data_IF_106017604992
#
_entry.id   IF_106017604992
#
_cell.length_a   1.000
_cell.length_b   1.000
_cell.length_c   1.000
_cell.angle_alpha   90.00
_cell.angle_beta   90.00
_cell.angle_gamma   90.00
#
_symmetry.space_group_name_H-M   'P 1'
#
loop_
_entity.id
_entity.type
_entity.pdbx_description
1 polymer ?
#
# COMPACT_ATOMS: atom_id res chain seq x y z
N UNK A 1 67.20 34.90 20.07
CA UNK A 1 67.39 34.20 21.37
C UNK A 1 66.67 33.74 21.22
N UNK A 2 67.17 32.13 20.84
CA UNK A 2 66.32 30.99 20.79
C UNK A 2 66.84 30.11 21.74
N UNK A 3 65.80 29.74 22.59
CA UNK A 3 65.94 28.72 23.72
C UNK A 3 64.77 27.62 23.26
N UNK A 4 65.49 26.78 22.36
CA UNK A 4 64.75 25.21 22.16
C UNK A 4 65.49 24.34 23.49
N UNK A 5 64.88 23.88 24.37
CA UNK A 5 65.41 22.62 25.55
C UNK A 5 64.05 21.37 24.40
N UNK A 6 65.81 20.89 24.38
CA UNK A 6 65.96 19.15 24.65
C UNK A 6 65.35 18.68 25.41
N UNK A 7 63.56 17.96 25.05
CA UNK A 7 63.49 16.97 25.52
C UNK A 7 64.18 15.65 25.95
N UNK A 8 64.80 14.88 26.65
CA UNK A 8 65.59 13.65 26.70
C UNK A 8 65.07 12.43 26.39
N UNK A 9 65.20 11.14 25.83
CA UNK A 9 64.34 10.18 25.51
C UNK A 9 64.03 9.83 26.91
N UNK A 10 62.81 9.22 26.90
CA UNK A 10 62.31 8.78 28.16
C UNK A 10 62.47 7.23 27.85
N UNK A 11 63.17 6.30 28.19
CA UNK A 11 63.13 4.41 27.68
C UNK A 11 62.04 3.84 28.03
N UNK A 12 61.74 3.52 26.69
CA UNK A 12 60.00 2.50 26.77
C UNK A 12 60.22 1.92 27.35
N UNK A 13 59.37 1.26 28.53
CA UNK A 13 59.38 0.01 29.44
C UNK A 13 59.09 -1.17 28.80
N UNK A 14 60.46 -2.07 28.87
CA UNK A 14 60.58 -3.50 28.67
C UNK A 14 59.55 -4.32 28.98
N UNK A 15 58.30 -4.21 29.70
CA UNK A 15 57.49 -5.46 29.97
C UNK A 15 56.52 -5.35 29.43
N UNK A 16 56.56 -4.95 28.05
CA UNK A 16 55.19 -5.53 26.76
C UNK A 16 55.92 -6.37 26.09
N UNK A 17 55.79 -7.48 26.93
CA UNK A 17 56.03 -8.86 25.99
C UNK A 17 54.99 -9.44 25.14
N UNK A 18 55.87 -9.83 24.05
CA UNK A 18 54.85 -10.12 23.11
C UNK A 18 54.40 -11.32 23.10
N UNK A 19 53.03 -11.30 23.50
CA UNK A 19 52.49 -11.96 24.28
C UNK A 19 51.65 -12.15 22.46
N UNK A 20 52.10 -13.36 21.40
CA UNK A 20 51.22 -13.65 20.57
C UNK A 20 49.96 -13.83 20.74
N UNK A 21 49.10 -12.67 21.01
CA UNK A 21 47.85 -13.47 20.81
C UNK A 21 47.67 -14.42 19.91
N UNK A 22 46.92 -15.28 19.66
CA UNK A 22 46.16 -15.80 18.86
C UNK A 22 45.15 -15.18 18.19
N UNK A 23 45.63 -15.62 16.66
CA UNK A 23 45.21 -14.81 15.61
C UNK A 23 43.54 -15.52 15.71
N UNK A 24 42.54 -14.43 16.61
CA UNK A 24 41.26 -14.85 17.02
C UNK A 24 40.93 -14.95 15.52
N UNK A 25 40.73 -16.10 14.74
CA UNK A 25 39.82 -16.03 13.58
C UNK A 25 38.91 -15.01 13.28
N UNK A 26 39.17 -14.00 12.73
CA UNK A 26 38.35 -13.27 11.95
C UNK A 26 37.69 -14.16 12.09
N UNK A 27 35.89 -14.73 12.36
CA UNK A 27 34.83 -15.35 11.92
C UNK A 27 34.92 -14.30 10.34
N UNK A 28 35.15 -14.58 9.48
CA UNK A 28 34.61 -14.04 8.36
C UNK A 28 32.46 -14.11 8.49
N UNK A 29 32.97 -13.36 8.74
CA UNK A 29 31.01 -12.59 8.45
C UNK A 29 30.72 -12.89 7.14
N UNK A 30 30.41 -13.61 6.60
CA UNK A 30 29.77 -14.02 5.53
C UNK A 30 29.30 -12.88 5.34
N UNK A 31 29.30 -12.10 4.76
CA UNK A 31 28.32 -11.23 3.79
C UNK A 31 27.89 -11.94 3.67
N UNK A 32 26.66 -12.51 3.40
CA UNK A 32 25.51 -12.74 2.95
C UNK A 32 25.52 -12.09 1.68
N UNK A 33 26.12 -12.12 0.71
CA UNK A 33 26.43 -11.49 -0.87
C UNK A 33 24.49 -11.66 -1.14
N UNK A 34 23.84 -10.74 -0.70
CA UNK A 34 22.45 -10.27 -1.14
C UNK A 34 22.48 -10.90 -2.60
N UNK A 35 21.49 -12.06 -2.78
CA UNK A 35 21.58 -12.41 -4.15
C UNK A 35 20.28 -11.45 -5.22
N UNK A 36 20.87 -11.17 -6.23
CA UNK A 36 19.95 -9.93 -6.72
C UNK A 36 18.41 -9.77 -6.88
N UNK A 37 17.67 -9.55 -6.76
CA UNK A 37 16.32 -10.18 -7.02
C UNK A 37 15.54 -10.01 -8.19
N UNK A 38 15.49 -11.27 -7.72
CA UNK A 38 15.04 -12.14 -9.31
C UNK A 38 13.00 -11.98 -9.51
N UNK A 39 12.92 -10.98 -10.30
CA UNK A 39 11.29 -10.96 -10.02
C UNK A 39 10.70 -11.97 -11.14
N UNK A 40 9.74 -12.48 -9.90
CA UNK A 40 9.30 -13.84 -10.73
C UNK A 40 7.95 -13.50 -11.71
N UNK A 41 8.36 -12.59 -12.71
CA UNK A 41 7.49 -12.17 -13.56
C UNK A 41 6.07 -13.23 -14.17
N UNK A 42 6.83 -14.33 -15.09
CA UNK A 42 5.89 -15.04 -14.94
C UNK A 42 4.94 -15.40 -13.91
N UNK A 43 5.39 -15.45 -12.64
CA UNK A 43 4.75 -16.20 -11.80
C UNK A 43 4.02 -15.08 -11.53
N UNK A 44 3.64 -13.99 -11.32
CA UNK A 44 2.75 -12.85 -10.98
C UNK A 44 2.11 -12.94 -12.53
N UNK A 45 2.61 -12.95 -13.36
CA UNK A 45 1.24 -13.33 -14.21
C UNK A 45 0.21 -13.95 -14.53
N UNK A 46 0.76 -15.42 -14.47
CA UNK A 46 0.55 -16.72 -14.14
C UNK A 46 -0.60 -16.56 -12.82
N UNK A 47 -0.37 -15.77 -12.04
CA UNK A 47 -1.02 -16.13 -10.80
C UNK A 47 -2.17 -15.04 -10.97
N UNK A 48 -2.04 -13.59 -11.48
CA UNK A 48 -2.95 -12.37 -11.28
C UNK A 48 -3.65 -12.92 -12.34
N UNK A 49 -3.37 -13.70 -13.77
CA UNK A 49 -4.66 -14.30 -14.42
C UNK A 49 -5.39 -15.15 -13.60
N UNK A 50 -5.24 -16.10 -12.92
CA UNK A 50 -5.80 -17.27 -12.33
C UNK A 50 -7.17 -16.32 -11.66
N UNK A 51 -6.54 -15.01 -10.65
CA UNK A 51 -7.01 -14.43 -9.67
C UNK A 51 -8.42 -13.63 -10.33
N UNK A 52 -8.02 -13.33 -11.55
CA UNK A 52 -9.12 -12.72 -12.53
C UNK A 52 -10.32 -13.58 -13.27
N UNK A 53 -9.55 -14.76 -12.76
CA UNK A 53 -10.56 -15.57 -13.99
C UNK A 53 -11.86 -16.00 -13.09
N UNK A 54 -11.00 -16.39 -11.79
CA UNK A 54 -11.68 -17.16 -10.48
C UNK A 54 -12.58 -16.01 -9.90
N UNK A 55 -12.31 -14.97 -9.33
CA UNK A 55 -12.52 -13.46 -8.26
C UNK A 55 -13.71 -12.91 -9.45
N UNK A 56 -13.19 -12.33 -11.01
CA UNK A 56 -14.13 -11.64 -11.83
C UNK A 56 -14.73 -12.16 -13.01
N UNK A 57 -14.18 -13.63 -13.73
CA UNK A 57 -14.73 -13.66 -15.09
C UNK A 57 -15.68 -14.66 -14.33
N UNK A 58 -16.03 -15.85 -13.44
CA UNK A 58 -16.28 -16.88 -13.55
C UNK A 58 -17.40 -16.13 -12.47
N UNK A 59 -17.40 -15.30 -11.22
CA UNK A 59 -18.56 -15.08 -10.68
C UNK A 59 -19.66 -14.14 -12.11
N UNK A 60 -19.15 -13.29 -13.00
CA UNK A 60 -19.95 -12.69 -13.52
C UNK A 60 -20.48 -13.60 -14.66
N UNK A 61 -19.61 -14.35 -15.39
CA UNK A 61 -20.67 -15.60 -15.59
C UNK A 61 -21.67 -16.50 -15.07
N UNK A 62 -21.53 -16.84 -13.49
CA UNK A 62 -22.58 -17.53 -12.86
C UNK A 62 -23.20 -16.79 -12.12
N UNK A 63 -23.59 -15.62 -12.16
CA UNK A 63 -24.23 -14.37 -11.45
C UNK A 63 -23.98 -14.71 -10.31
N UNK A 64 -22.98 -15.00 -9.66
CA UNK A 64 -22.16 -14.56 -8.10
C UNK A 64 -21.65 -13.32 -7.68
N UNK A 65 -21.93 -12.25 -8.36
CA UNK A 65 -21.51 -10.72 -8.17
C UNK A 65 -22.64 -10.52 -7.23
N UNK A 66 -21.52 -9.63 -6.23
CA UNK A 66 -22.03 -9.08 -5.05
C UNK A 66 -23.38 -8.01 -5.57
N UNK A 67 -24.36 -7.30 -4.63
CA UNK A 67 -25.13 -7.15 -4.87
C UNK A 67 -24.53 -4.94 -5.24
N UNK A 68 -23.87 -4.95 -4.33
CA UNK A 68 -22.98 -3.92 -4.46
C UNK A 68 -22.01 -3.88 -5.55
N UNK A 69 -21.25 -4.74 -5.90
CA UNK A 69 -20.91 -4.77 -7.57
C UNK A 69 -21.74 -4.71 -8.24
N UNK A 70 -22.81 -5.46 -8.29
CA UNK A 70 -23.59 -5.33 -9.41
C UNK A 70 -24.15 -3.87 -9.46
N UNK A 71 -24.61 -2.93 -8.25
CA UNK A 71 -24.71 -1.68 -8.47
C UNK A 71 -23.99 -0.90 -8.97
N UNK A 72 -22.35 -0.99 -8.85
CA UNK A 72 -21.08 -0.57 -9.40
C UNK A 72 -21.48 -0.14 -11.26
N UNK A 73 -21.27 -1.70 -11.46
CA UNK A 73 -21.39 -2.14 -12.78
C UNK A 73 -22.70 -1.33 -13.62
N UNK A 74 -23.91 -1.35 -12.87
CA UNK A 74 -25.05 -0.70 -13.21
C UNK A 74 -25.03 0.77 -13.17
N UNK A 75 -23.95 1.36 -12.36
CA UNK A 75 -23.97 3.22 -12.60
C UNK A 75 -22.62 3.52 -13.75
N UNK A 76 -22.09 2.14 -13.67
CA UNK A 76 -20.97 2.06 -15.10
C UNK A 76 -22.00 2.56 -16.23
N UNK A 77 -22.98 1.93 -16.58
CA UNK A 77 -23.56 2.10 -17.67
C UNK A 77 -24.70 3.01 -17.70
N UNK A 78 -25.30 3.20 -16.18
CA UNK A 78 -26.55 4.30 -16.59
C UNK A 78 -25.80 5.54 -16.82
N UNK A 79 -24.29 5.85 -16.35
CA UNK A 79 -23.67 7.49 -16.58
C UNK A 79 -23.79 7.66 -18.17
N UNK A 80 -23.07 6.65 -19.30
CA UNK A 80 -23.78 6.63 -20.40
C UNK A 80 -25.22 7.08 -20.80
N UNK A 81 -26.18 6.92 -20.19
CA UNK A 81 -27.69 7.57 -20.64
C UNK A 81 -28.01 8.71 -20.00
N UNK A 82 -27.79 9.45 -18.97
CA UNK A 82 -28.03 10.97 -18.04
C UNK A 82 -27.77 10.39 -16.78
N UNK A 83 -26.81 11.33 -16.41
CA UNK A 83 -26.70 11.30 -14.50
C UNK A 83 -25.32 11.12 -14.49
N UNK A 84 -25.10 11.76 -13.02
CA UNK A 84 -24.08 11.53 -12.26
C UNK A 84 -23.56 10.94 -10.99
N UNK A 85 -22.51 9.97 -11.22
CA UNK A 85 -22.03 9.51 -9.67
C UNK A 85 -22.09 10.52 -8.48
N UNK A 86 -22.80 10.04 -7.40
CA UNK A 86 -22.61 10.84 -5.97
C UNK A 86 -24.14 12.04 -5.95
N UNK A 87 -25.06 12.05 -7.34
CA UNK A 87 -25.95 13.38 -7.55
C UNK A 87 -26.74 12.24 -7.80
N UNK A 88 -27.24 11.58 -8.73
CA UNK A 88 -27.87 10.61 -9.27
C UNK A 88 -27.81 9.44 -8.78
N UNK A 89 -27.08 8.59 -8.19
CA UNK A 89 -26.48 7.68 -8.18
C UNK A 89 -25.84 6.85 -6.83
N UNK A 90 -26.26 6.56 -6.04
CA UNK A 90 -25.54 6.52 -4.63
C UNK A 90 -24.23 5.88 -5.31
N UNK A 91 -23.05 6.04 -4.53
CA UNK A 91 -21.65 5.66 -4.97
C UNK A 91 -20.84 5.72 -3.51
N UNK A 92 -20.50 4.17 -3.38
CA UNK A 92 -19.24 4.08 -1.98
C UNK A 92 -17.88 4.07 -2.45
N UNK A 93 -17.98 3.98 -3.74
CA UNK A 93 -16.13 3.91 -4.11
C UNK A 93 -15.74 5.14 -4.78
N UNK A 94 -14.46 5.22 -4.72
CA UNK A 94 -13.83 6.64 -5.08
C UNK A 94 -14.00 6.96 -7.13
N UNK A 95 -14.08 8.24 -7.19
CA UNK A 95 -14.04 8.57 -8.23
C UNK A 95 -13.44 8.29 -9.99
N UNK A 96 -12.39 7.60 -9.44
CA UNK A 96 -11.98 7.49 -10.61
C UNK A 96 -12.21 5.66 -11.01
N UNK A 97 -12.37 4.92 -9.95
CA UNK A 97 -13.67 3.97 -10.20
C UNK A 97 -14.23 3.37 -10.75
N UNK A 98 -15.22 5.20 -10.58
CA UNK A 98 -16.69 5.22 -11.32
C UNK A 98 -16.11 5.47 -12.68
N UNK A 99 -14.98 6.27 -13.26
CA UNK A 99 -14.73 7.12 -14.22
C UNK A 99 -14.12 5.45 -15.14
N UNK A 100 -13.46 4.70 -14.79
CA UNK A 100 -13.44 3.08 -15.05
C UNK A 100 -14.55 2.21 -15.22
N UNK A 101 -15.92 2.34 -14.73
CA UNK A 101 -16.72 1.53 -14.84
C UNK A 101 -17.81 2.37 -15.92
N UNK A 102 -17.23 4.00 -15.81
CA UNK A 102 -18.01 4.50 -17.08
C UNK A 102 -17.01 4.51 -18.64
N UNK A 103 -16.00 3.96 -18.59
CA UNK A 103 -15.28 3.98 -20.02
C UNK A 103 -15.91 2.21 -20.46
N UNK A 104 -15.52 1.07 -19.02
CA UNK A 104 -16.35 -0.08 -19.93
C UNK A 104 -17.38 -0.48 -19.72
N UNK A 105 -18.21 0.71 -19.62
CA UNK A 105 -19.92 0.50 -19.54
C UNK A 105 -20.31 -0.74 -18.61
N UNK A 106 -19.99 -1.00 -17.39
CA UNK A 106 -20.15 -1.77 -16.57
C UNK A 106 -20.18 -3.17 -17.22
N UNK A 107 -19.21 -3.83 -18.30
CA UNK A 107 -18.92 -4.91 -18.91
C UNK A 107 -17.79 -5.42 -18.32
N UNK A 108 -17.53 -6.97 -18.76
CA UNK A 108 -16.19 -7.64 -18.54
C UNK A 108 -14.86 -6.90 -18.82
N UNK A 109 -15.19 -6.31 -19.87
CA UNK A 109 -14.35 -5.42 -20.01
C UNK A 109 -13.21 -4.90 -19.14
N UNK A 110 -13.30 -4.33 -17.31
CA UNK A 110 -13.29 -4.02 -16.44
C UNK A 110 -12.00 -5.21 -15.71
N UNK A 111 -12.71 -6.62 -16.13
CA UNK A 111 -11.56 -7.84 -16.02
C UNK A 111 -10.10 -7.16 -16.67
N UNK A 112 -10.06 -6.80 -17.30
CA UNK A 112 -8.43 -6.10 -17.95
C UNK A 112 -8.24 -5.39 -16.99
N UNK A 113 -8.26 -4.33 -16.47
CA UNK A 113 -7.90 -3.25 -15.26
C UNK A 113 -7.89 -4.15 -14.05
N UNK A 114 -8.28 -4.60 -13.62
CA UNK A 114 -8.13 -5.72 -12.54
C UNK A 114 -7.19 -6.05 -12.55
N UNK A 115 -6.67 -6.93 -13.51
CA UNK A 115 -5.81 -7.87 -14.53
C UNK A 115 -4.52 -7.10 -14.04
N UNK A 116 -4.40 -6.13 -15.20
CA UNK A 116 -3.44 -4.93 -14.32
C UNK A 116 -3.14 -4.17 -13.70
N UNK A 117 -4.40 -3.97 -12.90
CA UNK A 117 -3.68 -3.88 -10.67
C UNK A 117 -2.81 -4.84 -10.73
N UNK A 118 -3.92 -6.35 -10.48
CA UNK A 118 -3.03 -7.34 -9.69
C UNK A 118 -1.50 -7.79 -10.49
N UNK A 119 -1.25 -7.46 -11.17
CA UNK A 119 0.20 -7.71 -12.03
C UNK A 119 0.92 -6.17 -11.05
N UNK A 120 0.54 -5.04 -11.00
CA UNK A 120 1.23 -3.77 -10.62
C UNK A 120 1.55 -4.46 -9.26
N UNK A 121 0.48 -4.94 -8.21
CA UNK A 121 0.29 -4.86 -6.68
C UNK A 121 1.25 -6.12 -6.58
N UNK A 122 1.36 -7.41 -7.41
CA UNK A 122 2.16 -8.40 -7.33
C UNK A 122 3.67 -7.75 -7.21
N UNK A 123 4.19 -7.10 -8.40
CA UNK A 123 5.24 -6.26 -8.96
C UNK A 123 6.03 -5.27 -7.29
N UNK A 124 5.13 -4.41 -6.73
CA UNK A 124 5.38 -3.63 -5.79
C UNK A 124 5.40 -4.53 -4.11
N UNK A 125 4.47 -5.49 -4.12
CA UNK A 125 4.79 -6.58 -2.95
C UNK A 125 5.88 -7.93 -2.80
N UNK A 126 6.20 -7.61 -4.05
CA UNK A 126 7.36 -8.87 -4.25
C UNK A 126 8.47 -7.86 -4.26
N UNK A 127 8.84 -6.66 -4.34
CA UNK A 127 9.84 -5.66 -4.18
C UNK A 127 10.08 -5.39 -2.78
N UNK A 128 8.99 -5.07 -2.16
CA UNK A 128 8.61 -4.84 -0.65
C UNK A 128 9.46 -6.16 0.24
N UNK A 129 8.48 -7.09 -0.07
CA UNK A 129 9.16 -8.01 0.36
C UNK A 129 10.21 -8.41 0.66
N UNK A 130 11.26 -9.01 -0.63
CA UNK A 130 12.49 -8.98 -0.79
C UNK A 130 13.40 -7.92 0.10
N UNK A 131 13.00 -6.37 -0.21
CA UNK A 131 13.31 -5.52 0.48
C UNK A 131 13.68 -6.08 2.18
N UNK A 132 12.48 -6.43 2.89
CA UNK A 132 12.54 -6.80 3.87
C UNK A 132 13.34 -8.23 4.38
N UNK A 133 13.26 -9.45 3.52
CA UNK A 133 14.38 -10.55 3.52
C UNK A 133 15.10 -11.04 3.14
N UNK A 134 15.60 -9.80 1.76
CA UNK A 134 16.68 -10.62 1.55
C UNK A 134 16.71 -11.56 0.91
N UNK A 135 15.72 -12.40 0.70
CA UNK A 135 15.27 -13.73 -0.01
C UNK A 135 14.32 -13.94 -0.88
N UNK A 136 14.68 -14.26 -2.08
CA UNK A 136 13.60 -14.56 -3.36
C UNK A 136 12.70 -15.69 -2.89
N UNK A 137 12.75 -16.81 -2.05
CA UNK A 137 11.95 -17.76 -1.73
C UNK A 137 10.89 -17.07 -1.03
N UNK A 138 11.63 -16.45 -0.09
CA UNK A 138 10.39 -16.13 1.12
C UNK A 138 9.07 -14.70 0.33
N UNK A 139 9.84 -13.88 -0.24
CA UNK A 139 8.94 -13.37 -1.05
C UNK A 139 8.57 -13.94 -2.00
N UNK A 140 8.37 -14.79 -2.72
CA UNK A 140 7.55 -15.52 -3.61
C UNK A 140 6.75 -16.39 -2.68
N UNK A 141 6.85 -17.00 -1.46
CA UNK A 141 5.85 -17.54 -0.75
C UNK A 141 5.00 -16.39 -0.32
N UNK A 142 5.24 -15.32 0.22
CA UNK A 142 4.29 -13.82 0.16
C UNK A 142 3.49 -13.51 -0.78
N UNK A 143 4.37 -13.70 -2.22
CA UNK A 143 3.08 -13.03 -3.13
C UNK A 143 2.04 -14.21 -3.41
N UNK A 144 2.15 -15.49 -3.77
CA UNK A 144 1.30 -16.78 -3.23
C UNK A 144 0.31 -16.34 -2.85
N UNK A 145 0.31 -16.42 -1.21
CA UNK A 145 -0.33 -16.27 -0.13
C UNK A 145 -1.29 -15.01 -0.34
N UNK A 146 -0.81 -13.78 -0.99
CA UNK A 146 -1.22 -12.40 -1.06
C UNK A 146 -2.10 -12.95 -2.30
N UNK A 147 -1.82 -13.32 -3.50
CA UNK A 147 -2.75 -13.97 -4.50
C UNK A 147 -3.84 -14.95 -4.14
N UNK A 148 -3.49 -15.81 -3.22
CA UNK A 148 -4.50 -16.55 -2.55
C UNK A 148 -5.44 -16.00 -1.86
N UNK A 149 -5.64 -14.75 -0.95
CA UNK A 149 -6.03 -13.99 -0.63
C UNK A 149 -6.79 -12.63 -1.04
N UNK A 150 -6.46 -12.52 -2.36
CA UNK A 150 -6.77 -11.65 -2.72
C UNK A 150 -8.05 -12.26 -3.47
N UNK A 151 -7.74 -13.49 -4.34
CA UNK A 151 -8.90 -14.16 -5.38
C UNK A 151 -10.28 -14.90 -3.70
N UNK A 152 -9.39 -14.70 -2.67
CA UNK A 152 -10.68 -15.31 -1.90
C UNK A 152 -11.64 -13.72 -1.53
N UNK A 153 -11.28 -13.28 -1.07
CA UNK A 153 -11.69 -11.12 -0.48
C UNK A 153 -12.49 -10.74 -1.87
N UNK A 154 -11.75 -10.97 -3.29
CA UNK A 154 -12.43 -10.47 -4.36
C UNK A 154 -12.86 -11.09 -4.71
N UNK A 155 -13.59 -12.32 -4.69
CA UNK A 155 -14.74 -13.39 -5.31
C UNK A 155 -16.30 -12.65 -5.43
N UNK A 156 -16.45 -12.27 -6.91
CA UNK A 156 -17.75 -11.49 -6.84
C UNK A 156 -17.82 -10.22 -6.62
N UNK A 157 -16.75 -9.51 -5.57
CA UNK A 157 -16.86 -7.69 -5.67
C UNK A 157 -15.53 -7.48 -4.90
N UNK A 158 -15.44 -6.45 -4.71
CA UNK A 158 -14.40 -5.87 -3.74
C UNK A 158 -13.57 -5.18 -4.66
N UNK A 159 -13.56 -4.75 -6.29
CA UNK A 159 -12.76 -4.75 -7.35
C UNK A 159 -12.55 -3.48 -7.32
N UNK A 160 -12.51 -2.04 -6.71
CA UNK A 160 -12.44 -1.16 -6.24
C UNK A 160 -11.25 -1.33 -5.37
N UNK A 161 -11.11 -1.88 -4.50
CA UNK A 161 -10.00 -2.20 -3.51
C UNK A 161 -8.46 -3.27 -4.62
N UNK A 162 -9.06 -4.22 -5.48
CA UNK A 162 -7.79 -4.20 -6.49
C UNK A 162 -7.16 -3.52 -7.22
N UNK A 163 -8.09 -1.78 -7.31
CA UNK A 163 -7.21 -1.34 -7.93
C UNK A 163 -6.23 -0.97 -7.39
N UNK A 164 -6.86 -0.07 -6.00
CA UNK A 164 -6.07 0.43 -5.15
C UNK A 164 -4.50 0.14 -4.73
N UNK A 165 -4.80 -1.40 -4.79
CA UNK A 165 -3.61 -2.02 -4.02
C UNK A 165 -2.08 -1.79 -5.06
N UNK A 166 -1.65 -1.61 -6.19
CA UNK A 166 -0.74 -1.21 -6.79
C UNK A 166 -0.41 0.06 -5.90
N UNK A 167 -0.94 0.93 -6.03
CA UNK A 167 -0.58 2.18 -5.06
C UNK A 167 -0.39 1.90 -4.09
N UNK A 168 -1.00 1.24 -3.14
CA UNK A 168 -1.23 0.74 -1.33
C UNK A 168 0.36 0.49 -1.47
N UNK A 169 0.95 -0.66 -2.07
CA UNK A 169 2.35 -2.15 -2.18
C UNK A 169 3.03 -0.74 -3.12
N UNK A 170 3.00 0.30 -3.45
CA UNK A 170 3.78 1.43 -4.15
C UNK A 170 4.48 1.95 -2.47
N UNK A 171 3.25 2.87 -1.90
CA UNK A 171 3.35 3.39 -0.90
C UNK A 171 4.58 2.49 0.34
N UNK A 172 3.93 1.10 0.29
CA UNK A 172 4.68 0.34 1.35
C UNK A 172 5.92 -0.06 0.57
N UNK A 173 6.43 0.00 -0.49
CA UNK A 173 7.82 -0.36 -0.91
C UNK A 173 8.47 1.11 -0.92
N UNK A 174 8.18 2.14 -0.71
CA UNK A 174 9.01 3.40 -0.13
C UNK A 174 8.99 3.30 1.31
N UNK A 175 7.99 3.15 2.08
CA UNK A 175 7.86 3.23 3.30
C UNK A 175 9.12 2.37 3.65
N UNK A 176 9.16 1.01 3.37
CA UNK A 176 9.92 -0.06 3.65
C UNK A 176 11.34 0.59 3.60
N UNK A 177 12.03 1.64 2.13
CA UNK A 177 13.04 1.80 1.90
C UNK A 177 13.67 2.95 2.92
N UNK A 178 12.40 3.91 3.04
CA UNK A 178 13.06 4.83 4.51
C UNK A 178 13.56 3.88 5.76
N UNK A 179 12.59 2.82 5.72
CA UNK A 179 13.11 2.35 7.09
C UNK A 179 14.85 1.52 7.55
N UNK A 180 15.15 1.09 5.82
CA UNK A 180 15.93 0.86 5.87
C UNK A 180 17.45 1.82 5.50
N UNK A 181 17.22 3.32 5.09
CA UNK A 181 18.00 4.03 4.74
C UNK A 181 17.25 5.51 5.08
N UNK A 182 17.07 5.80 6.45
CA UNK A 182 16.05 7.10 7.27
C UNK A 182 16.38 8.50 6.44
N UNK A 183 18.20 8.56 6.10
CA UNK A 183 18.50 9.72 5.39
C UNK A 183 18.33 9.81 4.22
N UNK A 184 17.32 9.31 3.60
CA UNK A 184 17.16 9.27 2.17
C UNK A 184 15.59 9.60 2.34
N UNK A 185 15.75 10.92 2.84
CA UNK A 185 13.72 11.44 2.76
C UNK A 185 13.09 11.11 1.30
N UNK A 186 13.69 11.45 0.19
CA UNK A 186 13.13 11.72 -1.07
C UNK A 186 11.23 11.48 -1.40
N UNK A 187 10.97 10.14 -1.06
CA UNK A 187 9.84 9.62 -0.49
C UNK A 187 8.23 9.51 -0.40
N UNK A 188 8.29 10.57 0.27
CA UNK A 188 7.09 11.14 1.04
C UNK A 188 5.89 12.11 0.29
N UNK A 189 6.57 12.46 -0.17
CA UNK A 189 5.94 13.26 -1.50
C UNK A 189 4.97 12.11 -2.57
N UNK A 190 6.23 11.25 -3.05
CA UNK A 190 5.61 9.80 -3.83
C UNK A 190 4.41 9.06 -3.55
N UNK A 191 4.87 8.56 -1.85
CA UNK A 191 3.86 8.12 -0.88
C UNK A 191 2.52 8.93 -0.61
N UNK A 192 2.22 10.31 -0.70
CA UNK A 192 1.04 10.89 -0.60
C UNK A 192 0.48 10.82 -2.11
N UNK A 193 1.20 10.82 -3.38
CA UNK A 193 0.69 11.01 -4.30
C UNK A 193 0.11 9.30 -4.83
N UNK A 194 0.37 8.35 -3.97
CA UNK A 194 0.21 7.09 -4.30
C UNK A 194 -0.85 7.24 -3.41
N UNK A 195 -0.97 7.32 -2.41
CA UNK A 195 -2.12 7.49 -1.33
C UNK A 195 -3.51 8.53 -2.25
N UNK A 196 -2.74 8.86 -2.65
CA UNK A 196 -4.40 9.89 -3.21
C UNK A 196 -5.05 9.09 -4.55
N UNK A 197 -4.48 8.79 -5.46
CA UNK A 197 -4.38 7.74 -6.06
C UNK A 197 -5.42 6.78 -6.01
N UNK A 198 -4.70 5.95 -4.51
CA UNK A 198 -5.50 4.88 -4.51
C UNK A 198 -6.60 5.27 -3.58
N UNK A 199 -7.09 6.44 -2.91
CA UNK A 199 -8.27 6.70 -2.39
C UNK A 199 -9.50 7.23 -3.28
N UNK A 200 -9.18 7.64 -4.74
CA UNK A 200 -9.80 8.05 -5.29
C UNK A 200 -10.44 6.16 -6.45
N UNK A 201 -9.54 5.14 -5.81
CA UNK A 201 -10.82 3.75 -6.43
C UNK A 201 -10.95 3.40 -5.06
N UNK A 202 -10.09 2.97 -3.71
CA UNK A 202 -10.56 2.40 -2.71
C UNK A 202 -10.22 3.91 -1.44
N UNK A 203 -11.46 4.32 -1.19
CA UNK A 203 -11.63 5.65 -0.11
C UNK A 203 -10.94 4.96 0.99
N UNK A 204 -12.06 4.02 1.78
CA UNK A 204 -12.03 3.21 2.69
C UNK A 204 -11.03 2.41 3.37
N UNK A 205 -10.52 1.65 2.22
CA UNK A 205 -9.38 1.14 2.32
C UNK A 205 -8.23 1.68 2.49
N UNK A 206 -8.02 3.15 1.45
CA UNK A 206 -7.20 3.38 1.47
C UNK A 206 -6.94 4.56 2.82
N UNK A 207 -7.54 5.04 3.08
CA UNK A 207 -7.70 5.51 5.03
C UNK A 207 -7.45 4.81 5.70
N UNK A 208 -8.19 3.65 6.07
CA UNK A 208 -7.40 2.69 7.02
C UNK A 208 -5.73 2.45 6.98
N UNK A 209 -5.74 2.02 5.49
CA UNK A 209 -3.67 1.87 5.25
C UNK A 209 -3.10 3.08 5.88
N UNK A 210 -3.58 4.07 5.27
CA UNK A 210 -2.13 5.24 5.49
C UNK A 210 -2.81 5.55 6.74
N UNK A 211 -3.62 5.36 7.85
CA UNK A 211 -3.70 5.53 9.17
C UNK A 211 -2.49 4.36 9.68
N UNK A 212 -2.83 3.60 9.41
CA UNK A 212 -1.72 2.27 9.83
C UNK A 212 -0.33 2.89 9.11
N UNK A 213 0.09 3.03 8.31
CA UNK A 213 1.32 4.03 7.65
C UNK A 213 2.13 4.65 8.45
N UNK A 214 1.32 5.46 8.81
CA UNK A 214 1.58 6.76 8.97
C UNK A 214 1.45 6.47 10.83
N UNK A 215 1.17 5.88 11.68
CA UNK A 215 0.91 5.14 12.63
C UNK A 215 2.54 4.51 12.71
N UNK A 216 2.92 3.73 11.94
CA UNK A 216 4.10 2.75 11.63
C UNK A 216 5.46 4.05 11.64
N UNK A 217 5.34 4.65 10.37
CA UNK A 217 6.31 5.68 10.37
C UNK A 217 6.67 6.78 11.68
N UNK A 218 5.07 7.56 12.67
CA UNK A 218 5.71 7.70 13.23
C UNK A 218 6.02 7.21 14.11
N UNK A 219 5.84 6.12 14.81
CA UNK A 219 6.58 5.53 15.78
C UNK A 219 7.85 5.00 15.64
N UNK A 220 8.22 4.72 14.15
CA UNK A 220 10.10 4.74 14.09
C UNK A 220 10.55 5.69 14.64
N UNK A 221 10.38 6.90 14.12
CA UNK A 221 10.91 8.15 13.96
C UNK A 221 11.17 8.51 16.01
N UNK A 222 9.71 8.31 16.45
CA UNK A 222 9.74 8.59 18.17
C UNK A 222 10.37 7.49 18.50
N UNK A 223 11.00 6.54 18.08
CA UNK A 223 12.12 5.28 18.60
C UNK A 223 13.33 5.91 18.10
N UNK A 224 13.53 6.61 17.28
CA UNK A 224 14.28 7.36 16.61
C UNK A 224 15.07 8.84 17.60
N UNK A 225 13.80 9.33 18.31
CA UNK A 225 13.61 10.57 19.17
C UNK A 225 14.10 11.88 18.43
N UNK A 226 13.45 11.33 17.44
CA UNK A 226 13.43 12.57 15.90
C UNK A 226 11.59 12.61 15.44
N UNK A 227 10.91 13.53 16.21
CA UNK A 227 9.78 13.65 16.05
C UNK A 227 9.24 14.69 15.18
N UNK A 228 10.62 15.58 15.26
CA UNK A 228 10.31 16.83 14.03
C UNK A 228 10.43 16.16 12.83
N UNK A 229 11.17 15.38 12.50
CA UNK A 229 11.45 14.44 11.09
C UNK A 229 10.35 14.16 10.29
N UNK A 230 9.56 12.98 11.22
CA UNK A 230 8.20 12.46 11.04
C UNK A 230 7.59 13.90 10.98
N UNK A 231 7.27 14.72 11.38
CA UNK A 231 6.28 15.84 11.24
C UNK A 231 6.66 16.13 9.80
N UNK A 232 7.88 16.74 9.48
CA UNK A 232 8.19 16.79 8.20
C UNK A 232 7.59 15.84 7.33
N UNK A 233 7.59 14.87 7.28
CA UNK A 233 7.27 13.63 6.29
C UNK A 233 5.98 13.61 6.24
N UNK A 234 4.91 13.68 7.31
CA UNK A 234 3.48 13.66 7.05
C UNK A 234 3.10 14.69 6.18
N UNK A 235 3.76 16.14 6.39
CA UNK A 235 3.64 17.13 5.79
C UNK A 235 4.06 17.06 3.78
N UNK A 236 4.86 16.51 3.87
CA UNK A 236 5.48 15.87 2.58
C UNK A 236 4.45 15.22 1.90
N UNK A 237 3.77 14.31 2.62
CA UNK A 237 2.81 12.80 2.45
C UNK A 237 1.51 14.21 2.22
N UNK A 238 1.48 14.81 2.58
CA UNK A 238 -0.13 15.49 2.99
C UNK A 238 -0.04 16.71 1.59
N UNK A 239 1.38 17.29 1.06
CA UNK A 239 1.40 17.64 0.37
C UNK A 239 1.54 16.78 -1.53
N UNK A 240 1.96 16.01 -1.18
CA UNK A 240 1.57 14.95 -2.06
C UNK A 240 0.16 14.28 -2.67
N UNK A 241 -0.26 13.89 -1.36
CA UNK A 241 -2.00 13.62 -1.66
C UNK A 241 -2.58 15.07 -2.50
N UNK A 242 -2.52 16.03 -1.44
CA UNK A 242 -2.87 17.42 -2.25
C UNK A 242 -3.00 17.93 -3.64
N UNK A 243 -1.72 17.31 -4.45
CA UNK A 243 -1.38 17.29 -6.14
C UNK A 243 -2.51 16.56 -6.83
N UNK A 244 -2.93 15.43 -6.28
CA UNK A 244 -4.40 14.82 -7.24
C UNK A 244 -5.84 15.32 -6.32
N UNK A 245 -5.68 15.31 -5.00
CA UNK A 245 -6.96 15.79 -4.28
C UNK A 245 -8.00 16.89 -4.25
N UNK A 246 -6.88 17.87 -5.04
CA UNK A 246 -7.19 19.27 -5.49
C UNK A 246 -7.88 19.46 -6.54
N UNK A 247 -7.19 18.54 -7.39
CA UNK A 247 -7.61 18.92 -9.02
C UNK A 247 -9.69 17.52 -9.28
N UNK A 248 -9.39 17.00 -8.10
CA UNK A 248 -10.29 15.73 -8.67
C UNK A 248 -11.58 16.22 -7.32
N UNK A 249 -10.98 17.05 -6.16
CA UNK A 249 -12.34 17.52 -5.54
C UNK A 249 -13.12 18.80 -6.19
N UNK A 250 -11.74 19.91 -6.54
CA UNK A 250 -12.79 20.68 -7.74
C UNK A 250 -13.76 20.38 -8.57
N UNK A 251 -13.02 19.16 -9.46
CA UNK A 251 -14.11 18.62 -10.23
C UNK A 251 -15.69 18.56 -9.75
N UNK A 252 -15.45 17.63 -8.67
CA UNK A 252 -16.80 17.21 -7.54
C UNK A 252 -17.78 18.11 -6.99
N UNK A 253 -16.78 19.44 -6.80
CA UNK A 253 -17.16 20.23 -6.31
C UNK A 253 -17.87 21.36 -6.65
N UNK A 254 -17.11 21.18 -8.11
CA UNK A 254 -17.83 22.40 -9.62
C UNK A 254 -19.31 22.05 -9.99
N UNK A 255 -19.42 20.50 -9.94
CA UNK A 255 -20.57 19.64 -10.16
C UNK A 255 -21.84 19.20 -9.10
N UNK A 256 -20.99 20.25 -7.85
CA UNK A 256 -21.62 20.56 -6.47
C UNK A 256 -22.35 18.85 -5.62
N UNK A 257 -21.12 17.52 -6.47
CA UNK A 257 -21.26 16.80 -5.49
C UNK A 257 -20.81 16.26 -4.55
N UNK A 258 -19.81 17.66 -4.14
CA UNK A 258 -18.71 17.11 -2.85
C UNK A 258 -19.14 16.85 -1.72
N UNK A 259 -19.82 16.89 -1.42
CA UNK A 259 -20.88 16.79 -0.05
C UNK A 259 -21.48 15.42 -0.10
N UNK A 260 -21.90 15.42 -1.05
CA UNK A 260 -22.62 13.85 -1.40
C UNK A 260 -21.74 12.71 -1.18
N UNK A 261 -20.53 13.00 -2.40
CA UNK A 261 -19.53 11.88 -2.12
C UNK A 261 -18.57 11.94 -0.89
N UNK A 262 -18.35 12.44 -0.44
CA UNK A 262 -17.65 12.09 1.05
C UNK A 262 -18.40 11.82 1.71
N UNK A 263 -19.97 11.90 1.86
CA UNK A 263 -21.42 11.45 2.47
C UNK A 263 -21.50 9.92 2.27
N UNK A 264 -21.47 9.78 1.08
CA UNK A 264 -22.09 8.41 0.45
C UNK A 264 -20.11 7.49 0.80
N UNK A 265 -19.07 7.93 0.53
CA UNK A 265 -18.23 7.64 0.98
C UNK A 265 -17.82 7.11 2.04
N UNK A 266 -18.22 7.68 3.21
CA UNK A 266 -17.96 7.47 4.82
C UNK A 266 -19.43 6.79 5.14
N UNK A 267 -20.88 6.34 4.11
CA UNK A 267 -21.70 5.83 4.96
C UNK A 267 -21.50 3.83 5.48
N UNK A 268 -20.50 3.67 4.82
CA UNK A 268 -19.93 2.29 5.13
C UNK A 268 -19.52 2.11 6.80
N UNK A 269 -19.00 3.43 7.18
CA UNK A 269 -18.36 3.86 8.72
C UNK A 269 -19.60 4.10 9.59
N UNK A 270 -20.83 5.11 8.99
CA UNK A 270 -22.42 5.21 9.70
C UNK A 270 -22.94 3.55 10.20
N UNK A 271 -22.63 2.89 9.25
CA UNK A 271 -23.21 1.25 9.95
C UNK A 271 -22.66 1.04 10.53
N UNK A 272 -21.31 1.50 10.92
CA UNK A 272 -20.42 0.45 11.88
C UNK A 272 -20.86 0.86 13.20
N UNK A 273 -21.98 2.02 13.29
CA UNK A 273 -22.58 2.43 14.65
C UNK A 273 -23.00 1.35 15.72
N UNK A 274 -21.63 0.99 16.60
CA UNK A 274 -22.17 -0.18 17.78
C UNK A 274 -23.11 0.04 18.50
N UNK A 275 -23.30 1.12 18.57
CA UNK A 275 -24.45 1.91 20.09
C UNK A 275 -25.69 1.80 19.52
N UNK A 276 -25.99 0.91 17.95
CA UNK A 276 -28.13 1.32 18.04
C UNK A 276 -28.41 -0.60 17.32
N UNK A 277 -27.18 -0.92 16.82
CA UNK A 277 -27.88 -2.09 16.35
C UNK A 277 -27.11 -3.24 17.10
N UNK A 278 -27.63 -3.96 17.70
CA UNK A 278 -27.30 -5.63 18.19
C UNK A 278 -26.88 -6.72 17.43
N UNK A 279 -27.60 -6.51 15.85
CA UNK A 279 -27.27 -7.58 14.45
C UNK A 279 -25.72 -7.36 14.31
N UNK A 280 -24.95 -6.32 14.59
CA UNK A 280 -23.65 -6.43 14.34
C UNK A 280 -22.83 -6.99 14.87
N UNK A 281 -22.63 -7.14 16.42
CA UNK A 281 -22.43 -8.18 16.87
C UNK A 281 -22.38 -9.63 16.35
N UNK A 282 -24.08 -9.98 16.42
CA UNK A 282 -24.16 -11.30 16.14
C UNK A 282 -24.08 -11.64 14.40
N UNK A 283 -23.87 -10.55 13.30
CA UNK A 283 -23.17 -10.70 12.26
C UNK A 283 -21.73 -10.76 12.38
N UNK A 284 -21.24 -10.25 13.10
CA UNK A 284 -19.94 -10.51 13.74
C UNK A 284 -19.35 -11.63 13.75
N UNK A 285 -19.86 -12.29 14.93
CA UNK A 285 -19.94 -13.68 15.38
C UNK A 285 -20.57 -14.52 14.41
N UNK A 286 -21.41 -14.17 13.22
CA UNK A 286 -21.71 -15.32 12.66
C UNK A 286 -20.83 -15.32 11.57
N UNK A 287 -20.02 -14.26 10.74
CA UNK A 287 -19.28 -14.49 9.66
C UNK A 287 -17.73 -14.85 10.40
N UNK A 288 -17.53 -14.53 11.57
CA UNK A 288 -16.19 -14.63 12.29
C UNK A 288 -15.95 -16.26 12.85
N UNK A 289 -17.26 -17.06 13.02
CA UNK A 289 -17.16 -18.46 13.23
C UNK A 289 -17.17 -19.55 11.42
N UNK A 290 -17.48 -18.84 10.48
CA UNK A 290 -17.44 -19.22 9.29
C UNK A 290 -15.97 -19.51 8.86
#
# INVERSE_FOLDING_TARGET
MNVYGRLEDEPTPTWMGSQDAPVENEEQLEVETRQPARLPFLNILFLSTIVVLVSVILPFFLGLISPEQSQDFYIGWAMHQSGDVYTDYFGTSGLLYYCLQYLTKGSLLFAVFNWLALIGAGFFLFHSAYNLTGQNKQSQQVLTVFYILASALSFGGGYATILALPFLFYALSLAIAYFAEPDHDKGFIRIGISLALAFFFGPLVTTLYAFVLFFAVTAFNVGRNNLTHGLYQFFAAGLGFSIFFYPIGYYTAYKSSFGNAISQILYPLDSLNFTSNPSLLDNLLFYGLL
#
